data_IF_002652642412
#
_entry.id   IF_002652642412
#
_cell.length_a   1.000
_cell.length_b   1.000
_cell.length_c   1.000
_cell.angle_alpha   90.00
_cell.angle_beta   90.00
_cell.angle_gamma   90.00
#
_symmetry.space_group_name_H-M   'P 1'
#
loop_
_entity.id
_entity.type
_entity.pdbx_description
1 polymer ?
#
# COMPACT_ATOMS: atom_id res chain seq x y z
N UNK A 1 5.99 13.39 -7.40
CA UNK A 1 7.22 13.31 -6.44
C UNK A 1 7.41 11.91 -6.18
N UNK A 2 8.77 11.17 -5.91
CA UNK A 2 8.98 9.75 -4.96
C UNK A 2 8.44 9.76 -3.49
N UNK A 3 8.21 8.76 -3.16
CA UNK A 3 8.02 8.43 -1.56
C UNK A 3 8.76 7.29 -1.84
N UNK A 4 9.04 7.07 -0.34
CA UNK A 4 9.97 5.50 0.08
C UNK A 4 8.51 5.01 0.28
N UNK A 5 8.53 3.52 0.51
CA UNK A 5 7.45 2.86 1.09
C UNK A 5 7.31 2.83 2.26
N UNK A 6 8.51 3.35 3.11
CA UNK A 6 8.75 3.11 4.85
C UNK A 6 7.36 4.08 4.92
N UNK A 7 7.58 5.13 4.16
CA UNK A 7 6.62 6.78 4.30
C UNK A 7 5.24 6.52 4.24
N UNK A 8 5.00 5.46 3.61
CA UNK A 8 3.66 5.20 3.00
C UNK A 8 2.92 4.67 4.26
N UNK A 9 1.72 5.19 4.99
CA UNK A 9 0.58 4.24 5.40
C UNK A 9 -0.38 3.25 4.41
N UNK A 10 -0.22 2.27 4.38
CA UNK A 10 -1.14 1.81 3.76
C UNK A 10 -1.91 1.39 4.83
N UNK A 11 -3.21 0.67 3.74
CA UNK A 11 -4.54 0.21 4.38
C UNK A 11 -4.46 -1.59 4.29
N UNK A 12 -4.44 -1.97 5.33
CA UNK A 12 -4.95 -3.70 5.12
C UNK A 12 -5.82 -4.35 3.93
N UNK A 13 -6.81 -3.67 4.35
CA UNK A 13 -8.26 -4.00 3.94
C UNK A 13 -9.10 -4.14 5.32
N UNK A 14 -10.28 -4.58 5.06
CA UNK A 14 -11.18 -5.16 6.15
C UNK A 14 -11.56 -6.13 5.75
N UNK A 15 -12.83 -7.18 6.42
CA UNK A 15 -13.14 -8.32 6.47
C UNK A 15 -13.80 -8.56 4.81
N UNK A 16 -14.63 -7.85 4.19
CA UNK A 16 -15.02 -7.24 3.11
C UNK A 16 -13.90 -7.67 1.42
N UNK A 17 -12.91 -7.11 2.16
CA UNK A 17 -11.50 -7.24 1.39
C UNK A 17 -11.92 -6.38 -0.43
N UNK A 18 -13.01 -5.97 -0.19
CA UNK A 18 -13.17 -4.93 -1.12
C UNK A 18 -12.30 -3.51 -1.33
N UNK A 19 -11.13 -3.20 -0.55
CA UNK A 19 -10.53 -2.47 -0.28
C UNK A 19 -9.14 -2.73 -0.10
N UNK A 20 -7.83 -2.08 -0.10
CA UNK A 20 -6.75 -2.16 0.31
C UNK A 20 -5.61 -3.03 -0.31
N UNK A 21 -4.91 -3.38 1.12
CA UNK A 21 -3.24 -4.17 0.24
C UNK A 21 -3.69 -5.67 0.01
N UNK A 22 -4.82 -6.09 1.04
CA UNK A 22 -5.03 -7.76 0.72
C UNK A 22 -5.92 -7.90 -0.39
N UNK A 23 -6.39 -7.20 -0.50
CA UNK A 23 -7.64 -6.95 -2.27
C UNK A 23 -6.55 -6.85 -3.51
N UNK A 24 -5.40 -6.22 -2.87
CA UNK A 24 -4.49 -5.65 -4.32
C UNK A 24 -3.80 -6.86 -4.63
N UNK A 25 -3.20 -7.69 -3.26
CA UNK A 25 -2.90 -8.72 -3.79
C UNK A 25 -3.28 -10.04 -4.30
N UNK A 26 -4.63 -9.90 -3.08
CA UNK A 26 -5.45 -11.15 -4.29
C UNK A 26 -5.85 -11.12 -5.69
N UNK A 27 -5.78 -9.69 -6.80
CA UNK A 27 -5.88 -9.28 -7.34
C UNK A 27 -4.52 -9.82 -8.46
N UNK A 28 -3.19 -9.49 -7.78
CA UNK A 28 -2.17 -9.54 -8.42
C UNK A 28 -2.09 -10.83 -8.55
N UNK A 29 -2.63 -12.13 -7.49
CA UNK A 29 -2.06 -13.02 -7.40
C UNK A 29 -3.53 -14.34 -9.16
N UNK A 30 -4.67 -13.61 -9.01
CA UNK A 30 -5.31 -13.77 -10.17
C UNK A 30 -5.10 -13.53 -11.25
N UNK A 31 -3.86 -12.67 -11.61
CA UNK A 31 -3.37 -11.68 -13.16
C UNK A 31 -4.03 -10.62 -13.27
N UNK A 32 -4.75 -10.19 -11.99
CA UNK A 32 -5.40 -8.95 -12.07
C UNK A 32 -4.74 -7.52 -11.97
N UNK A 33 -3.97 -6.83 -12.71
CA UNK A 33 -3.33 -5.69 -12.56
C UNK A 33 -3.83 -4.66 -12.84
N UNK A 34 -3.08 -3.50 -12.17
CA UNK A 34 -3.52 -1.95 -12.36
C UNK A 34 -3.55 -1.48 -13.70
N UNK A 35 -4.73 -1.41 -13.82
CA UNK A 35 -5.80 -0.44 -15.17
C UNK A 35 -4.92 1.17 -15.94
N UNK A 36 -4.23 1.27 -14.49
CA UNK A 36 -2.97 2.73 -14.88
C UNK A 36 -1.94 2.38 -14.58
N UNK A 37 -0.99 1.65 -14.80
CA UNK A 37 0.28 1.37 -14.17
C UNK A 37 1.36 2.25 -14.38
N UNK A 38 1.38 3.56 -15.21
CA UNK A 38 2.10 4.26 -14.91
C UNK A 38 1.42 5.91 -14.05
N UNK A 39 0.31 5.28 -14.01
CA UNK A 39 -0.23 6.62 -13.00
C UNK A 39 0.77 6.78 -11.69
N UNK A 40 0.22 7.89 -10.83
CA UNK A 40 1.19 8.41 -9.61
C UNK A 40 0.12 7.67 -8.56
N UNK A 41 0.57 6.99 -7.53
CA UNK A 41 -0.06 6.76 -6.31
C UNK A 41 -0.44 7.80 -5.70
N UNK A 42 -1.62 8.35 -5.13
CA UNK A 42 -2.24 9.23 -4.26
C UNK A 42 -2.13 9.34 -3.31
N UNK A 43 -2.10 10.27 -2.76
CA UNK A 43 -1.29 10.34 -0.89
C UNK A 43 -1.59 11.36 -0.28
N UNK A 44 -1.84 11.41 0.76
CA UNK A 44 -2.34 12.27 1.70
C UNK A 44 -0.95 12.50 2.93
N UNK A 45 -0.84 14.08 3.67
CA UNK A 45 -0.01 14.01 4.76
C UNK A 45 -1.08 13.45 5.84
N UNK A 46 -0.15 12.89 6.59
CA UNK A 46 -0.77 13.15 8.35
C UNK A 46 -0.43 13.71 9.03
N UNK A 47 -1.24 14.62 9.46
CA UNK A 47 -0.72 15.63 10.48
C UNK A 47 -0.22 15.23 11.78
N UNK A 48 -0.63 14.26 12.77
CA UNK A 48 0.19 13.60 13.45
C UNK A 48 1.10 12.54 13.64
N UNK A 49 1.69 12.32 12.24
CA UNK A 49 2.93 11.58 11.80
C UNK A 49 3.62 12.16 11.14
N UNK A 50 4.39 12.92 11.33
CA UNK A 50 5.19 13.87 10.63
C UNK A 50 6.24 12.75 9.68
N UNK A 51 6.02 13.25 8.63
CA UNK A 51 7.18 12.13 7.68
C UNK A 51 6.25 11.37 6.81
N UNK A 52 4.61 10.85 7.30
CA UNK A 52 3.90 9.70 6.85
C UNK A 52 3.27 10.55 6.00
N UNK A 53 2.71 9.73 5.34
CA UNK A 53 1.61 9.89 4.00
C UNK A 53 0.41 8.78 3.65
N UNK A 54 -0.47 8.92 4.43
CA UNK A 54 -1.74 7.58 4.01
C UNK A 54 -1.69 7.57 2.30
N UNK A 55 -1.81 6.90 1.79
CA UNK A 55 -2.39 6.16 0.57
C UNK A 55 -3.92 5.75 0.21
N UNK A 56 -4.69 6.79 -0.51
CA UNK A 56 -6.00 7.05 -1.28
C UNK A 56 -6.31 6.01 -1.97
N UNK A 57 -5.62 6.60 -2.91
CA UNK A 57 -5.55 5.26 -4.33
C UNK A 57 -3.81 5.16 -4.44
N UNK A 58 -4.02 3.48 -5.25
CA UNK A 58 -2.74 3.31 -5.99
C UNK A 58 -2.32 1.67 -5.54
N UNK A 59 -3.42 1.28 -4.46
CA UNK A 59 -3.03 0.04 -3.84
C UNK A 59 -2.33 -1.43 -5.14
N UNK A 60 -2.76 -1.28 -5.88
CA UNK A 60 -2.16 -2.51 -7.49
C UNK A 60 -1.22 -1.86 -7.72
N UNK A 61 -0.90 -0.45 -8.01
CA UNK A 61 0.49 -0.72 -8.34
C UNK A 61 1.54 -0.35 -7.55
N UNK A 62 0.72 -0.30 -6.05
CA UNK A 62 2.09 -0.33 -5.16
C UNK A 62 2.49 -1.81 -4.62
N UNK A 63 1.38 -2.68 -5.00
CA UNK A 63 1.26 -4.68 -5.13
C UNK A 63 2.53 -4.55 -6.21
N UNK A 64 2.44 -4.13 -7.16
CA UNK A 64 2.98 -4.68 -8.28
C UNK A 64 4.31 -4.22 -8.09
N UNK A 65 4.73 -2.75 -7.71
CA UNK A 65 6.12 -2.94 -7.56
C UNK A 65 6.44 -3.08 -6.69
N UNK A 66 5.87 -3.58 -5.25
CA UNK A 66 6.60 -4.67 -4.29
C UNK A 66 6.97 -5.81 -4.98
N UNK A 67 6.13 -6.66 -5.63
CA UNK A 67 6.57 -7.91 -6.46
C UNK A 67 7.81 -7.71 -6.97
N UNK A 68 8.03 -6.23 -7.23
CA UNK A 68 9.30 -6.34 -8.76
C UNK A 68 10.55 -5.57 -7.80
N UNK A 69 10.03 -5.75 -6.48
CA UNK A 69 10.76 -5.44 -5.46
C UNK A 69 11.71 -3.74 -5.57
N UNK A 70 10.26 -3.42 -6.28
CA UNK A 70 10.25 -1.21 -5.91
C UNK A 70 10.13 -1.36 -4.31
N UNK A 71 10.79 -0.34 -4.10
CA UNK A 71 10.47 0.57 -2.82
C UNK A 71 10.16 2.11 -2.64
N UNK A 72 10.04 2.58 -4.04
CA UNK A 72 10.35 4.23 -4.16
C UNK A 72 9.08 4.41 -5.32
N UNK A 73 7.59 4.90 -5.27
CA UNK A 73 6.75 4.80 -5.69
C UNK A 73 6.47 6.57 -5.89
N UNK A 74 5.73 6.61 -7.67
CA UNK A 74 5.72 7.89 -7.82
C UNK A 74 4.26 8.26 -7.58
N UNK A 75 4.26 9.49 -6.32
CA UNK A 75 3.05 10.04 -5.66
C UNK A 75 3.08 11.27 -6.27
N UNK A 76 1.22 11.48 -6.00
CA UNK A 76 1.09 13.12 -6.07
C UNK A 76 0.14 12.96 -4.59
N UNK A 77 0.21 14.59 -3.90
CA UNK A 77 -1.00 14.86 -3.54
C UNK A 77 -2.49 14.84 -3.47
N UNK A 78 -3.10 14.19 -2.80
CA UNK A 78 -4.90 14.35 -3.13
C UNK A 78 -5.52 15.88 -3.01
N UNK A 79 -6.11 16.19 -4.07
CA UNK A 79 -7.14 17.26 -4.35
C UNK A 79 -7.52 17.33 -3.22
N UNK A 80 -8.64 16.42 -3.18
CA UNK A 80 -9.37 16.63 -1.95
C UNK A 80 -8.75 16.46 -0.35
N UNK A 81 -9.30 16.68 0.98
CA UNK A 81 -9.27 16.28 2.01
C UNK A 81 -9.92 14.74 2.37
N UNK A 82 -9.32 13.71 2.64
CA UNK A 82 -9.91 12.85 3.57
C UNK A 82 -9.61 12.65 4.59
N UNK A 83 -10.93 13.51 5.47
CA UNK A 83 -11.27 13.71 7.28
C UNK A 83 -11.29 12.53 7.64
N UNK A 84 -11.47 11.28 6.98
CA UNK A 84 -12.02 10.00 7.38
C UNK A 84 -11.19 9.15 7.69
N UNK A 85 -10.28 9.01 8.65
CA UNK A 85 -9.79 7.77 9.38
C UNK A 85 -8.04 7.44 8.66
N UNK A 86 -7.37 7.39 9.74
CA UNK A 86 -5.88 6.86 9.43
C UNK A 86 -5.98 5.69 10.10
N UNK A 87 -5.92 4.58 9.34
CA UNK A 87 -5.61 3.10 10.07
C UNK A 87 -4.80 3.05 10.98
N UNK A 88 -5.14 2.22 12.20
CA UNK A 88 -4.14 2.05 13.41
C UNK A 88 -3.70 0.78 13.73
N UNK A 89 -2.76 0.49 13.94
CA UNK A 89 -2.26 -0.89 14.58
C UNK A 89 -2.56 -2.16 13.50
N UNK A 90 -3.13 -3.29 13.42
CA UNK A 90 -3.58 -4.42 12.78
C UNK A 90 -4.11 -3.84 11.31
N UNK A 91 -5.25 -2.47 11.24
CA UNK A 91 -5.11 -2.15 9.92
C UNK A 91 -4.58 -1.84 9.33
N UNK A 92 -3.04 -1.45 9.17
CA UNK A 92 -2.00 -1.04 8.84
C UNK A 92 -1.73 -2.48 8.30
N UNK A 93 -1.13 -2.16 6.84
CA UNK A 93 -0.20 -3.20 6.39
C UNK A 93 1.39 -3.31 6.47
N UNK A 94 1.35 -4.20 7.34
CA UNK A 94 2.93 -4.09 7.94
C UNK A 94 3.83 -5.15 6.69
N UNK A 95 5.16 -4.19 5.93
CA UNK A 95 5.84 -5.03 5.16
C UNK A 95 6.89 -5.56 6.22
N UNK A 96 6.97 -6.79 6.07
CA UNK A 96 8.08 -7.61 7.08
C UNK A 96 9.41 -6.99 6.77
N UNK A 97 10.17 -6.59 8.07
CA UNK A 97 11.69 -6.21 8.21
C UNK A 97 12.68 -7.18 7.13
N UNK A 98 12.09 -8.13 7.70
CA UNK A 98 13.04 -9.57 7.35
C UNK A 98 13.01 -9.70 5.76
N UNK A 99 12.59 -9.11 5.02
CA UNK A 99 12.65 -9.11 3.73
C UNK A 99 12.71 -7.61 2.90
N UNK A 100 13.76 -6.89 3.73
CA UNK A 100 14.20 -5.48 3.15
C UNK A 100 15.55 -5.95 2.50
N UNK A 101 16.06 -7.45 2.91
CA UNK A 101 17.40 -7.49 2.42
C UNK A 101 17.87 -8.35 1.34
N UNK A 102 16.59 -9.43 1.02
CA UNK A 102 16.87 -10.35 0.28
C UNK A 102 15.42 -10.40 -0.98
N UNK A 103 16.23 -9.95 -2.61
CA UNK A 103 15.01 -10.19 -3.49
C UNK A 103 14.54 -11.20 -3.97
N UNK A 104 14.44 -12.02 -3.34
CA UNK A 104 14.00 -13.28 -3.74
C UNK A 104 13.04 -14.00 -3.51
N UNK A 105 11.72 -14.18 -3.84
CA UNK A 105 9.95 -14.46 -3.68
C UNK A 105 9.61 -14.08 -2.45
N UNK A 106 8.05 -13.37 -2.67
CA UNK A 106 7.41 -12.76 -1.79
C UNK A 106 6.59 -13.88 -1.60
N UNK A 107 6.27 -14.35 0.03
CA UNK A 107 5.27 -15.17 0.07
C UNK A 107 4.56 -14.06 1.59
N UNK A 108 3.51 -13.45 1.25
CA UNK A 108 2.81 -12.33 1.67
C UNK A 108 2.21 -13.27 2.82
N UNK A 109 2.02 -12.86 3.96
CA UNK A 109 1.25 -14.00 5.22
C UNK A 109 -0.01 -13.04 5.53
N UNK A 110 -1.05 -12.53 5.10
CA UNK A 110 -2.41 -12.25 5.43
C UNK A 110 -2.79 -12.95 6.84
N UNK A 111 -3.02 -12.65 7.74
CA UNK A 111 -3.25 -12.64 8.93
C UNK A 111 -4.51 -12.96 8.88
N UNK A 112 -5.61 -14.00 8.95
CA UNK A 112 -7.09 -14.14 8.71
C UNK A 112 -7.39 -14.03 10.21
N UNK A 113 -7.89 -13.14 11.19
CA UNK A 113 -8.16 -13.90 12.20
C UNK A 113 -9.69 -14.36 12.01
N UNK A 114 -9.57 -16.13 11.98
CA UNK A 114 -11.12 -16.42 12.45
C UNK A 114 -11.69 -16.23 13.88
#
# INVERSE_FOLDING_TARGET
>A
MKKHISDLVLYNGDDSLEKGMATAYLHYKAGILSETPNAPVVIQKIEDEPGKYLVIDGYHRIMEGLMRGERSFNCRFSKKKYDWWVPTGKHRFEIPKEKLRESKKYKIKINKNT
#
